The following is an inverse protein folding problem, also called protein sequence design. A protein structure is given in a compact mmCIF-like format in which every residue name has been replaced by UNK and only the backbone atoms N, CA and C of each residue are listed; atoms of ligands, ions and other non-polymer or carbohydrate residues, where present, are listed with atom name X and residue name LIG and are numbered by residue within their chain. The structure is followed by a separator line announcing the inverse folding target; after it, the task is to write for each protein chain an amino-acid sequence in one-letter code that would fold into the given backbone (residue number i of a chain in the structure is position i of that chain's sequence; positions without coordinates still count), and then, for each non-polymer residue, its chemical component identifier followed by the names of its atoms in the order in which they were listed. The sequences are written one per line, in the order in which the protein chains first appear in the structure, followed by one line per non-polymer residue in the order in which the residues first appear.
data_IF_379432029682
#
_entry.id   IF_379432029682
#
_cell.length_a   1.000
_cell.length_b   1.000
_cell.length_c   1.000
_cell.angle_alpha   90.00
_cell.angle_beta   90.00
_cell.angle_gamma   90.00
#
_symmetry.space_group_name_H-M   'P 1'
#
loop_
_entity.id
_entity.type
_entity.pdbx_description
1 polymer ?
#
# COMPACT_ATOMS: atom_id res chain seq x y z
N UNK A 1 11.45 25.48 -23.03
CA UNK A 1 10.15 24.17 -24.21
C UNK A 1 10.98 23.42 -24.65
N UNK A 2 10.86 22.05 -24.05
CA UNK A 2 11.56 20.95 -24.48
C UNK A 2 10.89 19.92 -24.21
N UNK A 3 10.36 18.92 -25.00
CA UNK A 3 9.11 17.94 -25.62
C UNK A 3 9.20 17.13 -24.68
N UNK A 4 8.11 16.76 -23.82
CA UNK A 4 7.92 15.79 -23.32
C UNK A 4 7.36 14.31 -23.88
N UNK A 5 8.04 13.85 -24.59
CA UNK A 5 7.29 13.12 -25.40
C UNK A 5 6.90 11.71 -24.74
N UNK A 6 5.68 11.51 -24.23
CA UNK A 6 5.52 10.35 -23.40
C UNK A 6 5.70 8.97 -24.50
N UNK A 7 7.13 8.32 -24.47
CA UNK A 7 7.30 7.24 -25.35
C UNK A 7 5.90 6.10 -25.46
N UNK A 8 5.73 5.68 -27.20
CA UNK A 8 4.21 4.89 -27.49
C UNK A 8 4.58 3.68 -26.84
N UNK A 9 5.68 3.37 -26.49
CA UNK A 9 6.00 1.96 -25.99
C UNK A 9 5.41 1.82 -24.08
N UNK A 10 6.05 2.82 -23.99
CA UNK A 10 5.66 2.95 -22.25
C UNK A 10 3.50 3.27 -21.87
N UNK A 11 2.81 3.76 -23.50
CA UNK A 11 1.50 3.67 -23.77
C UNK A 11 0.79 2.55 -23.46
N UNK A 12 1.39 1.50 -24.41
CA UNK A 12 1.31 0.11 -24.92
C UNK A 12 1.15 -0.80 -23.56
N UNK A 13 1.95 -0.76 -22.88
CA UNK A 13 2.36 -1.42 -21.40
C UNK A 13 0.66 -0.83 -20.94
N UNK A 14 1.00 -0.10 -20.75
CA UNK A 14 -0.85 0.65 -19.76
C UNK A 14 -1.45 0.19 -20.15
N UNK A 15 -1.93 0.15 -21.34
CA UNK A 15 -3.24 -0.74 -22.64
C UNK A 15 -3.19 -1.56 -22.40
N UNK A 16 -2.92 -2.80 -22.09
CA UNK A 16 -2.85 -3.97 -21.68
C UNK A 16 -3.49 -4.97 -20.64
N UNK A 17 -3.08 -3.29 -19.12
CA UNK A 17 -3.43 -3.62 -18.15
C UNK A 17 -4.99 -3.34 -18.08
N UNK A 18 -5.34 -1.97 -19.09
CA UNK A 18 -7.14 -1.31 -18.66
C UNK A 18 -7.70 -2.00 -19.43
N UNK A 19 -7.81 -3.22 -20.56
CA UNK A 19 -8.74 -4.04 -21.41
C UNK A 19 -9.15 -5.26 -20.66
N UNK A 20 -8.86 -5.58 -19.29
CA UNK A 20 -9.04 -6.30 -18.47
C UNK A 20 -10.54 -6.31 -18.18
N UNK A 21 -10.70 -4.87 -17.80
CA UNK A 21 -11.77 -4.44 -16.50
C UNK A 21 -12.92 -4.29 -17.34
N UNK A 22 -14.08 -5.25 -17.00
CA UNK A 22 -15.76 -5.58 -17.80
C UNK A 22 -16.30 -4.09 -17.26
N UNK A 23 -17.01 -3.42 -17.90
CA UNK A 23 -18.00 -2.33 -17.92
C UNK A 23 -19.34 -2.89 -16.89
N UNK A 24 -20.02 -1.60 -16.43
CA UNK A 24 -21.17 -2.46 -15.46
C UNK A 24 -22.22 -1.78 -15.83
N UNK A 25 -23.67 -2.92 -16.02
CA UNK A 25 -24.43 -2.76 -16.55
C UNK A 25 -25.94 -2.53 -15.20
N UNK A 26 -26.29 -1.50 -15.41
CA UNK A 26 -27.27 -0.21 -15.05
C UNK A 26 -28.58 -1.15 -14.45
N UNK A 27 -28.99 -0.07 -13.65
CA UNK A 27 -30.93 -0.17 -13.40
C UNK A 27 -31.37 -1.16 -12.97
N UNK A 28 -32.93 -0.82 -12.06
CA UNK A 28 -33.48 0.36 -11.63
C UNK A 28 -34.62 0.04 -10.32
N UNK A 29 -34.67 1.45 -9.99
CA UNK A 29 -36.12 1.45 -8.80
C UNK A 29 -37.45 0.99 -8.68
N UNK A 30 -38.07 0.25 -7.89
CA UNK A 30 -39.08 0.74 -7.36
C UNK A 30 -39.54 0.97 -6.07
N UNK A 31 -40.66 1.68 -6.15
CA UNK A 31 -41.50 2.37 -4.90
C UNK A 31 -42.85 2.19 -4.72
N UNK A 32 -42.57 2.24 -3.41
CA UNK A 32 -43.98 2.56 -2.63
C UNK A 32 -45.01 1.22 -2.47
N UNK A 33 -46.02 1.56 -1.39
CA UNK A 33 -46.50 1.80 -0.33
C UNK A 33 -46.81 1.48 1.27
N UNK A 34 -46.73 1.97 2.32
CA UNK A 34 -47.55 1.32 3.13
C UNK A 34 -48.88 1.93 3.40
N UNK A 35 -49.50 0.85 3.90
CA UNK A 35 -51.41 1.27 4.87
C UNK A 35 -51.15 1.51 6.02
N UNK A 36 -51.88 1.80 6.98
CA UNK A 36 -51.68 2.03 8.49
C UNK A 36 -52.86 1.37 9.23
N UNK A 37 -52.60 0.86 10.81
CA UNK A 37 -53.31 0.96 11.47
C UNK A 37 -53.48 1.50 12.92
N UNK A 38 -54.76 1.87 13.58
CA UNK A 38 -54.79 2.97 14.79
C UNK A 38 -54.69 2.50 15.80
N UNK A 39 -54.43 3.06 17.11
CA UNK A 39 -55.27 3.04 18.59
C UNK A 39 -54.32 2.39 19.39
N UNK A 40 -54.93 2.80 20.58
CA UNK A 40 -54.67 2.79 21.87
C UNK A 40 -53.47 3.33 22.73
N UNK A 41 -54.11 3.62 24.21
CA UNK A 41 -54.20 5.30 24.61
C UNK A 41 -53.35 5.41 25.59
N UNK A 42 -53.28 6.92 26.35
CA UNK A 42 -52.01 7.58 26.95
C UNK A 42 -52.28 6.95 28.79
N UNK A 43 -50.89 7.02 29.48
CA UNK A 43 -51.46 6.89 30.93
C UNK A 43 -50.59 8.45 31.28
N UNK A 44 -51.18 8.65 32.66
CA UNK A 44 -51.00 9.70 33.53
C UNK A 44 -50.14 10.10 34.11
N UNK A 45 -49.73 11.36 34.48
CA UNK A 45 -48.38 11.49 35.04
C UNK A 45 -48.21 11.17 36.32
N UNK A 46 -46.85 11.11 37.00
CA UNK A 46 -46.50 10.69 38.05
C UNK A 46 -45.46 11.72 38.58
N UNK A 47 -45.67 12.29 39.77
CA UNK A 47 -44.63 13.68 40.31
C UNK A 47 -43.26 13.18 39.74
N UNK A 48 -42.41 14.19 39.60
CA UNK A 48 -41.01 14.07 38.96
C UNK A 48 -40.53 14.94 40.38
N UNK A 49 -39.79 13.88 40.89
CA UNK A 49 -38.43 13.98 41.77
C UNK A 49 -37.27 14.69 41.19
N UNK A 50 -37.14 15.81 41.79
CA UNK A 50 -35.31 16.42 40.72
C UNK A 50 -34.59 16.11 41.38
N UNK A 51 -33.87 15.37 40.85
CA UNK A 51 -32.44 14.60 41.05
C UNK A 51 -31.46 15.44 40.14
N UNK A 52 -31.03 16.21 40.40
CA UNK A 52 -30.03 17.19 39.26
C UNK A 52 -28.84 16.22 38.33
N UNK A 53 -29.29 15.48 37.66
CA UNK A 53 -28.86 15.10 36.46
C UNK A 53 -27.50 15.79 35.55
N UNK A 54 -26.30 15.29 35.87
CA UNK A 54 -25.70 15.93 34.83
C UNK A 54 -25.45 14.63 33.55
N UNK A 55 -26.33 15.49 32.76
CA UNK A 55 -26.66 14.20 31.53
C UNK A 55 -25.30 14.00 30.91
N UNK A 56 -24.84 12.60 31.12
CA UNK A 56 -24.15 12.19 30.17
C UNK A 56 -24.39 12.45 28.91
N UNK A 57 -23.46 13.14 28.40
CA UNK A 57 -23.69 13.59 26.77
C UNK A 57 -23.11 12.55 26.11
N UNK A 58 -23.63 12.16 25.10
CA UNK A 58 -23.01 10.65 24.52
C UNK A 58 -22.51 11.10 24.07
N UNK A 59 -20.86 9.85 24.07
CA UNK A 59 -19.39 10.39 23.53
C UNK A 59 -19.41 10.37 22.18
N UNK A 60 -20.39 10.77 21.09
CA UNK A 60 -20.21 11.27 20.15
C UNK A 60 -20.27 12.68 19.78
N UNK A 61 -21.63 12.97 20.85
CA UNK A 61 -21.62 14.98 20.94
C UNK A 61 -20.36 15.30 21.52
N UNK A 62 -20.13 14.73 22.92
CA UNK A 62 -18.46 15.08 23.68
C UNK A 62 -17.95 14.95 22.63
N UNK A 63 -17.70 14.12 21.38
CA UNK A 63 -16.24 14.29 20.97
C UNK A 63 -16.04 15.25 19.52
N UNK A 64 -17.79 15.40 18.87
CA UNK A 64 -17.80 16.77 18.00
C UNK A 64 -17.81 17.36 18.50
N UNK A 65 -18.28 18.06 19.97
CA UNK A 65 -17.41 18.74 20.50
C UNK A 65 -15.59 19.60 20.75
N UNK A 66 -15.50 18.68 21.26
CA UNK A 66 -13.98 18.92 21.52
C UNK A 66 -13.42 19.10 20.08
N UNK A 67 -13.73 18.35 18.66
CA UNK A 67 -13.24 18.92 17.64
C UNK A 67 -13.78 20.18 16.84
N UNK A 68 -15.24 20.70 17.22
CA UNK A 68 -15.24 21.69 17.23
C UNK A 68 -14.59 22.94 17.57
N UNK A 69 -14.21 22.80 19.13
CA UNK A 69 -13.45 23.80 19.78
C UNK A 69 -11.98 23.67 19.24
N UNK A 70 -11.08 22.22 19.18
CA UNK A 70 -10.27 22.74 17.77
C UNK A 70 -10.12 23.62 16.89
N UNK A 71 -10.99 23.43 16.03
CA UNK A 71 -10.95 24.29 14.94
C UNK A 71 -11.35 25.82 15.36
N UNK A 72 -12.43 26.08 16.37
CA UNK A 72 -12.55 27.08 16.86
C UNK A 72 -11.19 27.91 17.34
N UNK A 73 -9.88 27.07 18.19
CA UNK A 73 -8.86 27.21 18.49
C UNK A 73 -7.91 27.60 17.39
N UNK A 74 -7.88 26.60 16.70
CA UNK A 74 -7.08 26.72 15.34
C UNK A 74 -7.21 28.63 14.38
N UNK A 75 -8.35 28.65 14.68
CA UNK A 75 -9.06 30.11 14.07
C UNK A 75 -8.42 31.31 14.74
N UNK A 76 -8.67 31.48 15.84
CA UNK A 76 -8.08 32.15 16.40
C UNK A 76 -6.68 32.35 16.82
N UNK A 77 -5.87 31.49 16.74
CA UNK A 77 -4.60 31.59 16.98
C UNK A 77 -3.79 31.85 15.57
N UNK A 78 -4.32 32.32 14.56
CA UNK A 78 -3.86 32.75 13.21
C UNK A 78 -2.24 33.56 13.38
N UNK A 79 -2.37 34.12 14.09
CA UNK A 79 -1.21 35.46 14.44
C UNK A 79 0.08 34.60 15.23
N UNK A 80 -0.46 33.98 16.34
CA UNK A 80 0.88 33.44 17.41
C UNK A 80 1.10 32.21 16.91
N UNK A 81 2.45 32.34 16.74
CA UNK A 81 3.55 31.38 16.31
C UNK A 81 4.39 29.79 16.79
N UNK A 82 3.36 29.05 17.40
CA UNK A 82 3.45 28.03 18.14
C UNK A 82 2.29 27.15 17.33
N UNK A 83 2.25 25.62 17.12
CA UNK A 83 1.52 24.97 16.72
C UNK A 83 0.36 24.60 17.80
N UNK A 84 -0.56 23.73 17.19
CA UNK A 84 -1.05 23.73 18.00
C UNK A 84 -1.16 22.59 18.88
N UNK A 85 -0.60 21.60 18.19
CA UNK A 85 -0.27 20.43 19.08
C UNK A 85 1.05 20.90 20.51
N UNK A 86 1.45 21.83 20.51
CA UNK A 86 2.10 22.41 21.61
C UNK A 86 1.28 23.06 22.69
N UNK A 87 0.10 23.30 22.38
CA UNK A 87 -0.80 23.77 23.56
C UNK A 87 -1.26 22.98 24.64
N UNK A 88 -0.33 23.21 26.09
CA UNK A 88 -1.21 22.32 26.84
C UNK A 88 -2.63 22.17 27.28
N UNK A 89 -2.87 23.19 27.02
CA UNK A 89 -4.56 23.33 27.09
C UNK A 89 -5.63 22.57 25.95
N UNK A 90 -4.91 22.81 24.51
CA UNK A 90 -5.82 21.95 23.54
C UNK A 90 -5.39 20.27 23.95
N UNK A 91 -4.11 19.64 23.96
CA UNK A 91 -4.02 18.75 24.85
C UNK A 91 -4.87 17.82 26.11
N UNK A 92 -5.00 18.56 26.95
CA UNK A 92 -6.00 18.24 27.60
C UNK A 92 -7.23 18.19 27.70
N UNK A 93 -7.79 19.56 27.05
CA UNK A 93 -9.15 19.22 26.48
C UNK A 93 -9.33 17.79 25.28
N UNK A 94 -7.99 17.42 24.64
CA UNK A 94 -8.43 16.37 23.26
C UNK A 94 -8.25 15.17 24.30
N UNK A 95 -7.08 14.98 25.55
CA UNK A 95 -7.70 13.93 26.41
C UNK A 95 -8.36 13.58 26.92
N UNK A 96 -9.41 14.12 27.74
CA UNK A 96 -10.39 14.23 28.31
C UNK A 96 -11.69 14.17 27.77
N UNK A 97 -11.69 15.23 26.29
CA UNK A 97 -12.93 14.82 25.38
C UNK A 97 -13.20 14.40 24.54
N UNK A 98 -11.87 13.84 23.93
CA UNK A 98 -11.72 12.84 22.82
C UNK A 98 -11.44 11.84 22.83
N UNK A 99 -10.46 11.74 23.58
CA UNK A 99 -9.48 10.08 24.27
C UNK A 99 -10.35 9.93 25.22
N UNK A 100 -11.11 10.22 26.03
CA UNK A 100 -11.67 10.25 27.46
C UNK A 100 -10.54 9.19 28.22
N UNK A 101 -9.32 10.32 28.43
CA UNK A 101 -8.35 10.03 29.22
C UNK A 101 -8.91 10.31 30.64
N UNK A 102 -8.86 9.88 31.43
CA UNK A 102 -9.11 10.57 32.71
C UNK A 102 -7.36 10.39 33.68
N UNK A 103 -8.07 11.49 34.86
CA UNK A 103 -6.82 11.97 35.57
C UNK A 103 -6.26 10.27 36.17
N UNK A 104 -6.28 9.24 36.25
CA UNK A 104 -6.04 8.06 36.35
C UNK A 104 -4.87 7.41 35.72
N UNK A 105 -5.07 8.18 34.00
CA UNK A 105 -4.53 7.13 32.92
C UNK A 105 -4.33 6.06 32.71
N UNK A 106 -5.20 5.67 33.26
CA UNK A 106 -5.55 4.10 33.34
C UNK A 106 -6.75 3.24 32.79
N UNK A 107 -7.59 4.42 32.49
CA UNK A 107 -9.35 4.49 31.50
C UNK A 107 -8.67 4.39 30.45
N UNK A 108 -8.89 3.38 29.89
CA UNK A 108 -8.99 3.56 28.27
C UNK A 108 -10.20 2.92 27.63
N UNK A 109 -10.67 3.63 26.54
CA UNK A 109 -11.97 3.70 25.93
C UNK A 109 -12.39 1.94 25.53
N UNK A 110 -13.04 1.44 25.94
CA UNK A 110 -14.08 0.17 25.34
C UNK A 110 -13.79 0.25 23.48
N UNK A 111 -14.06 -1.17 23.19
CA UNK A 111 -14.41 -1.32 21.53
C UNK A 111 -15.67 -0.34 21.29
N UNK A 112 -16.43 -0.15 21.65
CA UNK A 112 -17.53 0.11 21.24
C UNK A 112 -17.26 2.01 21.19
N UNK A 113 -16.96 2.20 21.67
CA UNK A 113 -16.28 3.96 22.24
C UNK A 113 -15.19 4.11 20.71
N UNK A 114 -14.32 3.43 20.91
CA UNK A 114 -13.18 3.62 19.79
C UNK A 114 -13.87 3.30 18.83
N UNK A 115 -15.06 2.45 18.24
CA UNK A 115 -15.28 2.56 17.04
C UNK A 115 -15.79 4.01 16.64
N UNK A 116 -17.13 4.28 17.93
CA UNK A 116 -17.60 5.74 17.56
C UNK A 116 -16.81 7.07 17.27
N UNK A 117 -15.57 6.80 18.03
CA UNK A 117 -14.54 7.59 18.11
C UNK A 117 -13.91 7.68 16.35
N UNK A 118 -13.76 6.60 15.68
CA UNK A 118 -13.20 6.19 14.35
C UNK A 118 -14.17 7.02 13.71
N UNK A 119 -15.74 6.39 13.55
CA UNK A 119 -16.40 7.19 12.75
C UNK A 119 -16.31 8.88 13.13
N UNK A 120 -16.36 9.29 14.16
CA UNK A 120 -16.70 10.51 14.33
C UNK A 120 -14.91 11.79 13.34
N UNK A 121 -13.94 10.72 13.73
CA UNK A 121 -12.62 11.20 13.06
C UNK A 121 -12.64 11.30 11.75
N UNK A 122 -12.84 10.03 11.24
CA UNK A 122 -13.15 9.55 9.70
C UNK A 122 -14.41 10.88 8.90
N UNK A 123 -15.36 10.81 9.89
CA UNK A 123 -15.53 12.29 9.26
C UNK A 123 -15.57 13.51 9.49
N UNK A 124 -14.78 14.07 10.51
CA UNK A 124 -14.15 15.27 10.78
C UNK A 124 -13.24 15.37 9.86
N UNK A 125 -12.45 14.58 9.23
CA UNK A 125 -11.56 14.70 7.83
C UNK A 125 -11.96 14.41 6.51
N UNK A 126 -12.95 13.80 6.87
CA UNK A 126 -14.22 14.10 5.21
C UNK A 126 -14.45 15.25 5.05
N UNK A 127 -15.37 15.90 6.27
CA UNK A 127 -15.59 17.52 5.93
C UNK A 127 -14.24 18.45 5.66
N UNK A 128 -13.23 18.00 5.55
CA UNK A 128 -12.31 19.07 6.09
C UNK A 128 -11.07 18.85 4.88
N UNK A 129 -11.67 18.05 3.77
CA UNK A 129 -11.04 17.95 2.55
C UNK A 129 -9.91 18.94 2.30
N UNK A 130 -10.80 20.40 1.95
CA UNK A 130 -10.16 21.30 1.33
C UNK A 130 -10.11 22.87 2.80
N UNK A 131 -9.93 22.42 4.06
CA UNK A 131 -9.13 22.79 5.04
C UNK A 131 -7.70 22.98 5.07
N UNK A 132 -7.14 24.26 4.75
CA UNK A 132 -5.43 24.58 4.74
C UNK A 132 -4.91 23.86 5.77
N UNK A 133 -5.49 24.04 6.90
CA UNK A 133 -5.90 23.80 8.70
C UNK A 133 -5.47 21.97 9.44
N UNK A 134 -5.84 21.59 7.89
CA UNK A 134 -5.92 20.14 8.40
C UNK A 134 -4.83 18.97 9.11
N UNK A 135 -3.51 19.30 8.48
CA UNK A 135 -2.48 18.75 9.13
C UNK A 135 -2.18 19.24 10.90
N UNK A 136 -2.65 20.18 10.49
CA UNK A 136 -2.21 21.30 12.35
C UNK A 136 -3.33 20.51 13.14
N UNK A 137 -4.50 19.86 12.35
CA UNK A 137 -5.68 19.68 13.40
C UNK A 137 -5.07 17.57 13.89
N UNK A 138 -4.70 17.20 12.37
CA UNK A 138 -4.20 15.60 12.40
C UNK A 138 -2.93 15.84 13.64
N UNK A 139 -1.83 17.15 13.51
CA UNK A 139 -0.57 16.53 14.68
C UNK A 139 -1.13 17.36 15.98
N UNK A 140 -2.18 17.59 16.31
CA UNK A 140 -2.40 18.16 17.34
C UNK A 140 -3.52 17.08 17.77
N UNK A 141 -4.32 16.06 17.34
CA UNK A 141 -5.26 15.12 17.81
C UNK A 141 -4.32 13.89 17.71
N UNK A 142 -2.84 13.84 17.31
CA UNK A 142 -2.36 11.89 17.47
C UNK A 142 -0.75 12.29 17.68
N UNK A 143 -0.38 13.47 17.74
CA UNK A 143 1.06 13.55 17.95
C UNK A 143 1.42 14.66 18.91
N UNK A 144 0.80 15.48 19.50
CA UNK A 144 0.64 16.27 20.20
C UNK A 144 0.74 15.51 21.57
N UNK A 145 1.61 14.48 22.54
CA UNK A 145 2.10 14.02 23.52
C UNK A 145 3.64 13.20 22.80
N UNK A 146 4.23 13.75 22.50
CA UNK A 146 5.82 13.26 22.44
C UNK A 146 6.63 13.39 23.13
N UNK A 147 5.90 14.11 24.62
CA UNK A 147 6.70 14.21 25.69
C UNK A 147 5.82 13.37 26.56
N UNK A 148 5.11 12.29 26.67
CA UNK A 148 4.20 11.40 27.26
C UNK A 148 4.28 10.30 26.51
N UNK A 149 5.03 9.43 26.05
CA UNK A 149 5.09 8.15 25.48
C UNK A 149 4.58 6.96 25.69
N UNK A 150 3.47 7.53 26.71
CA UNK A 150 2.25 6.25 27.24
C UNK A 150 0.84 6.79 26.20
N UNK A 151 0.95 8.14 26.60
CA UNK A 151 -0.52 9.26 25.67
C UNK A 151 -0.22 9.17 24.76
N UNK A 152 1.35 9.55 24.07
CA UNK A 152 1.07 9.41 22.66
C UNK A 152 1.23 8.13 21.73
N UNK A 153 1.42 6.81 22.50
CA UNK A 153 1.33 5.96 21.52
C UNK A 153 0.05 5.13 21.93
N UNK A 154 -0.77 5.88 22.81
CA UNK A 154 -2.21 5.36 23.07
C UNK A 154 -2.91 5.90 21.77
N UNK A 155 -2.52 7.43 21.89
CA UNK A 155 -3.36 7.79 20.36
C UNK A 155 -2.79 7.57 19.14
N UNK A 156 -1.65 7.03 18.94
CA UNK A 156 -1.00 6.57 17.59
C UNK A 156 -1.59 5.18 17.24
N UNK A 157 -1.99 4.93 18.45
CA UNK A 157 -2.92 3.42 18.36
C UNK A 157 -4.20 3.93 17.87
N UNK A 158 -4.76 4.62 18.46
CA UNK A 158 -6.29 5.36 17.30
C UNK A 158 -5.94 5.57 16.25
N UNK A 159 -4.55 6.70 15.56
CA UNK A 159 -4.52 6.87 14.36
C UNK A 159 -4.50 5.50 13.44
N UNK A 160 -4.00 4.44 13.84
CA UNK A 160 -3.63 3.15 13.17
C UNK A 160 -5.25 2.70 12.75
N UNK A 161 -5.61 2.27 13.96
CA UNK A 161 -7.08 2.01 13.90
C UNK A 161 -7.78 2.98 12.88
N UNK A 162 -7.67 4.09 12.97
CA UNK A 162 -8.34 5.19 12.05
C UNK A 162 -7.77 5.23 10.32
N UNK A 163 -6.72 4.87 10.40
CA UNK A 163 -6.40 4.47 9.27
C UNK A 163 -7.12 3.24 8.14
N UNK A 164 -7.08 2.52 9.28
CA UNK A 164 -7.64 0.76 8.96
C UNK A 164 -9.27 1.23 8.68
N UNK A 165 -9.64 1.56 9.54
CA UNK A 165 -10.96 2.32 9.41
C UNK A 165 -11.35 3.26 7.78
N UNK A 166 -10.64 4.20 7.64
CA UNK A 166 -10.68 5.19 6.60
C UNK A 166 -10.32 4.29 5.32
N UNK A 167 -9.57 3.31 5.50
CA UNK A 167 -9.48 2.35 3.56
C UNK A 167 -10.87 1.59 3.52
N UNK A 168 -11.50 0.96 4.40
CA UNK A 168 -13.01 -0.02 4.38
C UNK A 168 -13.92 1.41 4.15
N UNK A 169 -14.06 2.60 5.12
CA UNK A 169 -14.84 3.49 4.75
C UNK A 169 -14.03 4.61 4.58
N UNK A 170 -14.46 5.23 2.79
CA UNK A 170 -12.82 5.80 1.80
C UNK A 170 -12.65 7.31 2.12
N UNK A 171 -12.11 7.20 3.43
CA UNK A 171 -11.53 8.65 3.45
C UNK A 171 -9.73 8.71 4.47
N UNK A 172 -9.33 8.11 2.86
CA UNK A 172 -8.08 7.82 2.37
C UNK A 172 -7.12 9.31 2.63
N UNK A 173 -7.69 10.52 2.51
CA UNK A 173 -6.68 11.41 2.80
C UNK A 173 -5.89 11.38 3.78
N UNK A 174 -6.61 10.72 5.07
CA UNK A 174 -6.10 10.59 6.54
C UNK A 174 -4.10 9.77 5.94
N UNK A 175 -4.41 8.90 5.55
CA UNK A 175 -2.78 8.39 4.58
C UNK A 175 -1.63 9.13 4.39
N UNK A 176 -2.59 10.27 3.81
CA UNK A 176 -1.08 11.33 3.36
C UNK A 176 -0.77 12.14 4.17
N UNK A 177 -1.29 12.11 5.71
CA UNK A 177 -1.11 12.77 6.67
C UNK A 177 0.20 12.10 7.20
N UNK A 178 -0.65 10.80 7.38
CA UNK A 178 0.66 9.75 8.00
C UNK A 178 1.92 9.72 7.33
N UNK A 179 1.99 9.21 6.13
CA UNK A 179 2.69 9.02 5.63
C UNK A 179 3.69 10.43 5.44
N UNK A 180 3.09 11.60 5.48
CA UNK A 180 3.66 13.09 5.64
C UNK A 180 4.34 13.37 6.80
N UNK A 181 3.89 12.71 7.67
CA UNK A 181 4.27 12.32 9.08
C UNK A 181 6.08 11.44 9.45
N UNK A 182 5.46 10.25 8.95
CA UNK A 182 6.48 8.98 8.73
C UNK A 182 7.73 9.84 8.01
N UNK A 183 7.56 10.16 6.95
CA UNK A 183 8.44 10.90 6.45
C UNK A 183 9.49 12.24 6.86
N UNK A 184 8.97 12.53 8.08
CA UNK A 184 9.77 13.56 8.31
C UNK A 184 10.30 13.05 9.81
N UNK A 185 10.37 11.70 9.84
CA UNK A 185 11.59 11.18 11.41
C UNK A 185 12.63 11.33 10.90
N UNK A 186 13.62 11.67 11.61
CA UNK A 186 14.54 12.09 11.64
C UNK A 186 15.65 11.19 12.41
N UNK A 187 14.76 9.67 12.50
CA UNK A 187 15.28 8.61 13.01
C UNK A 187 14.75 7.36 12.30
N UNK A 188 15.77 6.98 11.14
CA UNK A 188 15.25 5.27 10.97
C UNK A 188 14.97 4.00 11.64
N UNK A 189 15.22 4.41 12.81
CA UNK A 189 14.87 2.79 13.85
C UNK A 189 13.31 3.22 13.79
N UNK A 190 12.99 4.41 14.52
CA UNK A 190 11.68 4.73 14.59
C UNK A 190 10.79 4.90 13.25
N UNK A 191 11.06 5.39 12.30
CA UNK A 191 10.28 5.49 10.90
C UNK A 191 10.43 4.09 10.49
N UNK A 192 10.89 3.12 10.54
CA UNK A 192 11.35 1.52 10.36
C UNK A 192 9.87 0.74 11.03
N UNK A 193 9.70 1.34 12.69
CA UNK A 193 8.93 0.59 13.44
C UNK A 193 7.35 1.20 13.29
N UNK A 194 7.51 2.29 12.87
CA UNK A 194 6.06 3.05 12.51
C UNK A 194 5.80 2.48 11.08
N UNK A 195 6.44 2.51 10.18
CA UNK A 195 6.23 1.91 9.00
C UNK A 195 5.77 0.83 8.72
N UNK A 196 6.60 -0.90 9.93
CA UNK A 196 6.13 -1.77 9.71
C UNK A 196 4.68 -2.42 10.70
N UNK A 197 4.47 -1.06 11.76
CA UNK A 197 3.09 -0.88 12.40
C UNK A 197 2.16 -1.34 11.58
N UNK A 198 2.05 0.34 10.72
CA UNK A 198 1.39 0.48 9.73
C UNK A 198 0.48 -1.01 9.06
N UNK A 199 1.72 -0.85 8.14
CA UNK A 199 2.28 -2.11 6.83
C UNK A 199 1.31 -3.84 7.66
N UNK A 200 1.83 -4.01 8.75
CA UNK A 200 1.31 -5.27 9.49
C UNK A 200 -0.02 -4.74 10.01
N UNK A 201 -0.40 -4.35 9.90
CA UNK A 201 -1.96 -3.65 10.70
C UNK A 201 -2.46 -4.00 8.88
N UNK A 202 -2.19 -3.29 8.14
CA UNK A 202 -2.61 -3.14 6.76
C UNK A 202 -3.05 -4.20 6.49
N UNK A 203 -1.70 -5.25 6.24
CA UNK A 203 -1.86 -6.55 5.92
C UNK A 203 -2.59 -7.80 6.69
N UNK A 204 -2.83 -7.41 7.62
CA UNK A 204 -3.53 -8.36 8.82
C UNK A 204 -4.92 -8.22 8.78
N UNK A 205 -5.78 -6.54 8.09
CA UNK A 205 -7.11 -6.19 8.15
C UNK A 205 -7.52 -6.48 6.66
N UNK A 206 -6.42 -6.38 5.70
CA UNK A 206 -7.28 -6.58 4.31
C UNK A 206 -6.60 -7.59 3.40
N UNK A 207 -5.51 -8.47 4.02
CA UNK A 207 -5.01 -9.17 2.75
C UNK A 207 -5.43 -10.26 3.43
N UNK A 208 -4.71 -11.02 4.68
CA UNK A 208 -4.96 -12.32 5.83
C UNK A 208 -6.41 -12.72 5.86
N UNK A 209 -6.92 -11.69 6.06
CA UNK A 209 -8.97 -11.74 5.79
C UNK A 209 -9.47 -11.95 5.20
N UNK A 210 -8.98 -11.59 3.57
CA UNK A 210 -9.09 -11.87 2.14
C UNK A 210 -9.52 -13.07 1.90
N UNK A 211 -10.95 -13.60 1.26
CA UNK A 211 -11.42 -14.46 0.67
C UNK A 211 -12.22 -14.05 -0.58
N UNK A 212 -12.14 -15.13 -1.28
CA UNK A 212 -13.76 -15.21 -2.32
C UNK A 212 -14.56 -14.75 -2.50
N UNK A 213 -15.46 -14.33 -1.01
CA UNK A 213 -16.08 -14.33 -0.73
C UNK A 213 -16.69 -12.32 -0.29
N UNK A 214 -15.70 -11.81 0.37
CA UNK A 214 -15.33 -10.89 1.16
C UNK A 214 -14.25 -10.02 0.08
N UNK A 215 -13.62 -10.27 -0.32
CA UNK A 215 -12.79 -9.83 -1.41
C UNK A 215 -11.79 -8.28 -0.24
N UNK A 216 -11.80 -8.78 0.53
CA UNK A 216 -11.05 -7.37 1.64
C UNK A 216 -9.97 -6.65 0.97
N UNK A 217 -8.62 -7.41 0.08
CA UNK A 217 -8.03 -6.82 -0.53
C UNK A 217 -8.39 -5.43 -1.48
N UNK A 218 -9.40 -5.65 -2.24
CA UNK A 218 -10.21 -4.88 -3.01
C UNK A 218 -10.41 -3.39 -2.09
N UNK A 219 -10.63 -3.12 -1.02
CA UNK A 219 -10.66 -1.68 -0.69
C UNK A 219 -8.90 -1.20 -0.33
N UNK A 220 -7.77 -1.86 -0.70
CA UNK A 220 -6.80 -1.42 -0.88
C UNK A 220 -6.36 -0.61 -2.20
N UNK A 221 -7.25 -1.41 -3.18
CA UNK A 221 -7.23 -1.18 -4.24
C UNK A 221 -6.93 0.83 -5.06
N UNK A 222 -7.77 1.35 -4.24
CA UNK A 222 -8.26 2.84 -4.72
C UNK A 222 -7.17 3.81 -4.24
N UNK A 223 -6.05 3.31 -2.98
CA UNK A 223 -4.92 3.92 -2.82
C UNK A 223 -4.15 4.27 -3.70
N UNK A 224 -3.77 3.37 -4.95
CA UNK A 224 -3.27 3.70 -6.37
C UNK A 224 -3.28 4.99 -6.35
N UNK A 225 -4.38 5.64 -6.65
CA UNK A 225 -4.34 7.39 -7.33
C UNK A 225 -4.55 8.11 -5.67
N UNK A 226 -4.67 7.70 -5.01
CA UNK A 226 -5.10 8.18 -3.63
C UNK A 226 -3.69 8.82 -2.92
N UNK A 227 -2.95 7.97 -2.86
CA UNK A 227 -2.09 8.00 -1.93
C UNK A 227 -0.67 6.94 -2.43
N UNK A 228 0.28 7.95 -3.71
CA UNK A 228 1.40 7.02 -3.93
C UNK A 228 2.94 6.72 -2.86
N UNK A 229 2.75 7.43 -2.18
CA UNK A 229 3.60 7.20 -0.34
C UNK A 229 3.22 5.89 -0.03
N UNK A 230 2.52 5.78 0.50
CA UNK A 230 1.84 4.84 0.87
C UNK A 230 1.51 3.49 0.03
N UNK A 231 2.11 3.60 -1.29
CA UNK A 231 1.78 2.25 -2.02
C UNK A 231 3.14 2.12 -2.26
N UNK A 232 4.20 3.14 -2.41
CA UNK A 232 5.83 2.25 -2.66
C UNK A 232 6.40 1.74 -0.66
N UNK A 233 5.32 2.22 -0.34
CA UNK A 233 5.76 1.86 1.28
C UNK A 233 5.40 0.54 1.33
N UNK A 234 3.54 -0.34 0.67
CA UNK A 234 3.35 -1.41 1.00
C UNK A 234 4.12 -2.27 0.40
N UNK A 235 4.80 -2.07 -1.28
CA UNK A 235 5.42 -2.69 -2.08
C UNK A 235 6.62 -3.21 -1.52
N UNK A 236 7.58 -2.16 -0.49
CA UNK A 236 8.45 -2.19 0.33
C UNK A 236 8.66 -3.03 1.19
N UNK A 237 7.27 -3.12 1.85
CA UNK A 237 7.20 -3.88 3.45
C UNK A 237 6.16 -5.14 3.19
N UNK A 238 4.69 -4.84 2.83
CA UNK A 238 4.07 -5.57 3.05
C UNK A 238 4.44 -7.14 2.33
N UNK A 239 4.86 -7.40 1.71
CA UNK A 239 6.09 -8.78 1.62
C UNK A 239 6.65 -9.43 3.13
N UNK A 240 7.01 -8.61 3.71
CA UNK A 240 8.19 -9.15 4.93
C UNK A 240 6.87 -9.55 6.15
N UNK A 241 5.43 -9.07 5.69
CA UNK A 241 4.33 -9.20 7.22
C UNK A 241 3.83 -10.09 6.61
N UNK A 242 3.84 -10.73 5.63
CA UNK A 242 2.44 -11.46 5.63
C UNK A 242 3.09 -12.53 4.43
N UNK A 243 1.81 -13.65 4.03
CA UNK A 243 1.90 -14.65 2.93
C UNK A 243 1.80 -13.83 1.69
N UNK A 244 2.63 -14.34 0.59
CA UNK A 244 2.22 -13.44 -1.06
C UNK A 244 1.44 -14.44 -1.25
N UNK A 245 -0.32 -14.00 -0.70
CA UNK A 245 -1.46 -14.54 -1.06
C UNK A 245 -1.67 -14.11 -2.49
N UNK A 246 -3.11 -14.70 -3.12
CA UNK A 246 -3.17 -13.94 -4.70
C UNK A 246 -3.62 -12.72 -4.00
N UNK A 247 -4.27 -12.43 -3.31
CA UNK A 247 -4.50 -10.75 -2.57
C UNK A 247 -3.47 -10.02 -2.68
N UNK A 248 -2.49 -10.35 -1.95
CA UNK A 248 -1.08 -9.58 -1.81
C UNK A 248 -0.85 -9.24 -3.24
N UNK A 249 -0.34 -10.32 -4.18
CA UNK A 249 -0.06 -9.96 -5.70
C UNK A 249 -0.68 -9.25 -6.35
N UNK A 250 -2.20 -9.26 -6.39
CA UNK A 250 -2.96 -9.01 -6.82
C UNK A 250 -2.83 -7.02 -6.35
N UNK A 251 -2.64 -6.70 -5.33
CA UNK A 251 -2.24 -5.51 -4.82
C UNK A 251 -1.33 -4.82 -5.44
N UNK A 252 -0.23 -5.77 -4.93
CA UNK A 252 1.26 -5.51 -5.48
C UNK A 252 1.56 -5.15 -6.81
N UNK A 253 0.47 -6.08 -8.14
CA UNK A 253 0.53 -5.69 -9.41
C UNK A 253 -0.16 -4.42 -9.64
N UNK A 254 -1.44 -4.20 -9.01
CA UNK A 254 -2.11 -2.95 -9.39
C UNK A 254 -1.28 -2.06 -8.79
N UNK A 255 -0.65 -2.00 -7.95
CA UNK A 255 0.26 -0.71 -7.21
C UNK A 255 1.33 -0.30 -8.49
N UNK A 256 1.89 -1.80 -8.39
CA UNK A 256 2.83 -1.39 -9.46
C UNK A 256 2.16 -1.14 -10.95
N UNK A 257 1.43 -0.91 -11.59
CA UNK A 257 1.03 -0.43 -12.65
C UNK A 257 0.62 0.54 -12.76
N UNK A 258 0.17 1.24 -11.91
CA UNK A 258 -0.18 2.71 -11.47
C UNK A 258 1.00 3.52 -11.54
N UNK A 259 1.73 3.21 -10.32
CA UNK A 259 2.81 3.76 -9.31
C UNK A 259 4.30 3.43 -9.72
N UNK A 260 5.13 2.81 -11.01
CA UNK A 260 6.14 2.10 -10.82
C UNK A 260 7.43 3.32 -10.82
N UNK A 261 7.15 4.58 -10.93
CA UNK A 261 8.62 5.63 -11.38
C UNK A 261 8.14 6.10 -9.97
N UNK A 262 6.98 6.56 -9.65
CA UNK A 262 7.34 6.78 -8.62
C UNK A 262 7.85 6.04 -7.08
N UNK A 263 7.52 4.52 -7.14
CA UNK A 263 7.85 3.52 -6.17
C UNK A 263 9.38 3.76 -6.26
N UNK A 264 9.93 3.42 -7.20
CA UNK A 264 11.45 3.19 -7.38
C UNK A 264 12.48 4.79 -6.84
N UNK A 265 11.46 5.77 -7.17
CA UNK A 265 12.28 7.19 -6.74
C UNK A 265 12.14 6.75 -5.41
N UNK A 266 11.07 6.58 -4.84
CA UNK A 266 10.49 6.71 -3.05
C UNK A 266 11.54 5.78 -2.63
N UNK A 267 11.86 4.52 -3.12
CA UNK A 267 12.81 3.11 -3.12
C UNK A 267 14.66 3.97 -2.75
N UNK A 268 14.46 5.09 -3.83
CA UNK A 268 16.10 5.54 -4.06
C UNK A 268 16.21 6.82 -2.81
N UNK A 269 14.79 7.51 -2.60
CA UNK A 269 14.88 8.41 -2.08
C UNK A 269 14.74 8.39 -0.28
N UNK A 270 14.87 7.18 -0.23
CA UNK A 270 14.36 6.08 1.13
C UNK A 270 15.18 5.32 1.33
N UNK A 271 16.89 5.33 1.54
CA UNK A 271 18.17 3.81 1.18
C UNK A 271 17.93 2.72 2.04
N UNK A 272 17.40 2.94 2.96
CA UNK A 272 17.09 1.74 3.66
C UNK A 272 15.82 0.93 3.77
N UNK A 273 14.79 1.58 3.34
CA UNK A 273 13.46 0.27 2.51
C UNK A 273 14.03 -0.06 1.03
N UNK A 274 15.11 1.00 0.04
CA UNK A 274 15.53 0.45 -0.58
C UNK A 274 16.88 -0.61 -0.74
N UNK A 275 17.36 -1.21 0.32
CA UNK A 275 17.82 -2.04 0.88
C UNK A 275 16.91 -3.39 0.95
N UNK A 276 16.49 -3.05 2.28
CA UNK A 276 16.14 -4.17 2.55
C UNK A 276 14.68 -4.56 1.50
N UNK A 277 14.32 -4.12 0.70
CA UNK A 277 13.73 -3.92 -0.13
C UNK A 277 14.36 -5.09 -1.54
N UNK A 278 15.46 -4.64 -2.07
CA UNK A 278 16.48 -5.53 -2.86
C UNK A 278 16.75 -6.66 -2.11
N UNK A 279 17.21 -6.67 -1.14
CA UNK A 279 17.66 -8.03 0.07
C UNK A 279 16.61 -8.96 0.23
N UNK A 280 15.55 -8.67 0.47
CA UNK A 280 14.55 -9.20 1.43
C UNK A 280 13.30 -9.61 0.43
N UNK A 281 12.86 -8.22 -0.21
CA UNK A 281 11.17 -8.39 -0.93
C UNK A 281 11.31 -9.10 -2.34
N UNK A 282 12.10 -8.47 -3.06
CA UNK A 282 12.07 -9.34 -4.53
C UNK A 282 12.56 -10.57 -4.62
N UNK A 283 13.37 -10.83 -3.73
CA UNK A 283 13.91 -12.26 -3.69
C UNK A 283 12.64 -13.40 -3.45
N UNK A 284 11.72 -13.18 -2.40
CA UNK A 284 10.67 -13.28 -2.01
C UNK A 284 9.25 -13.47 -2.88
N UNK A 285 9.48 -12.33 -4.18
CA UNK A 285 8.42 -12.40 -4.98
C UNK A 285 9.03 -12.72 -6.06
N UNK A 286 10.28 -13.03 -6.24
CA UNK A 286 10.72 -13.77 -7.26
C UNK A 286 10.51 -15.77 -7.30
N UNK A 287 10.36 -15.81 -5.88
CA UNK A 287 10.03 -17.11 -5.30
C UNK A 287 8.51 -17.64 -5.17
N UNK A 288 8.24 -16.69 -5.09
CA UNK A 288 6.08 -16.91 -5.37
C UNK A 288 6.04 -16.39 -6.76
N UNK A 289 6.87 -16.40 -8.00
CA UNK A 289 6.35 -16.13 -8.75
C UNK A 289 6.93 -17.60 -9.94
N UNK A 290 8.11 -17.91 -9.19
CA UNK A 290 8.33 -19.48 -9.44
C UNK A 290 7.68 -20.46 -9.03
N UNK A 291 6.80 -20.61 -7.84
CA UNK A 291 5.89 -21.60 -7.13
C UNK A 291 4.58 -21.06 -7.61
N UNK A 292 4.13 -20.06 -8.27
CA UNK A 292 2.77 -19.86 -8.23
C UNK A 292 2.29 -19.80 -10.25
N UNK A 293 1.63 -20.72 -10.23
CA UNK A 293 1.12 -20.91 -11.36
C UNK A 293 0.15 -20.29 -11.78
N UNK A 294 -0.67 -19.44 -11.16
CA UNK A 294 -1.74 -18.36 -11.74
C UNK A 294 -1.34 -17.30 -12.81
N UNK A 295 -2.42 -17.11 -13.24
CA UNK A 295 -1.91 -15.72 -14.42
C UNK A 295 -1.71 -14.46 -13.53
N UNK A 296 -1.73 -14.44 -12.72
CA UNK A 296 -1.26 -12.74 -11.49
C UNK A 296 0.75 -13.19 -11.82
N UNK A 297 0.63 -14.41 -11.98
CA UNK A 297 2.35 -14.61 -11.69
C UNK A 297 2.93 -14.07 -13.00
N UNK A 298 2.37 -13.66 -14.13
CA UNK A 298 2.72 -13.08 -14.95
C UNK A 298 2.84 -11.67 -14.93
N UNK A 299 2.17 -11.03 -14.38
CA UNK A 299 2.25 -10.01 -14.58
C UNK A 299 2.99 -9.07 -12.88
N UNK A 300 3.22 -9.93 -12.00
CA UNK A 300 4.16 -10.17 -10.66
C UNK A 300 5.79 -10.16 -11.73
N UNK A 301 5.74 -11.05 -12.78
CA UNK A 301 6.98 -11.19 -13.26
C UNK A 301 8.03 -10.01 -13.90
N UNK A 302 6.29 -9.38 -15.19
CA UNK A 302 6.69 -8.27 -15.58
C UNK A 302 7.21 -6.77 -14.57
N UNK A 303 6.70 -6.88 -13.39
CA UNK A 303 6.89 -5.51 -12.32
C UNK A 303 8.16 -6.16 -11.87
N UNK A 304 8.67 -7.38 -11.75
CA UNK A 304 10.04 -7.99 -11.37
C UNK A 304 10.90 -7.68 -12.43
N UNK A 305 10.90 -7.92 -13.63
CA UNK A 305 12.18 -7.16 -14.88
C UNK A 305 11.66 -5.83 -14.81
N UNK A 306 11.00 -4.84 -14.38
CA UNK A 306 10.85 -3.57 -14.44
C UNK A 306 11.84 -3.27 -13.33
N UNK A 307 12.01 -3.53 -11.94
CA UNK A 307 12.91 -3.41 -11.16
C UNK A 307 14.18 -3.74 -11.60
N UNK A 308 14.14 -4.85 -11.96
CA UNK A 308 15.84 -5.50 -12.32
C UNK A 308 16.23 -4.22 -13.26
N UNK A 309 15.49 -3.80 -14.68
CA UNK A 309 16.22 -3.44 -15.41
C UNK A 309 16.43 -1.63 -15.17
N UNK A 310 15.63 -1.09 -13.59
CA UNK A 310 15.88 0.17 -13.44
C UNK A 310 16.61 0.83 -12.36
N UNK A 311 16.63 -0.60 -11.64
CA UNK A 311 17.52 -0.51 -10.09
C UNK A 311 18.52 -0.24 -10.50
N UNK A 312 19.92 -0.63 -10.80
CA UNK A 312 20.68 -0.28 -11.23
C UNK A 312 21.11 1.43 -12.03
N UNK A 313 19.85 1.85 -12.56
CA UNK A 313 19.90 3.22 -13.51
C UNK A 313 19.06 4.43 -12.46
N UNK A 314 18.13 4.18 -12.10
CA UNK A 314 16.92 4.81 -11.25
C UNK A 314 17.14 4.75 -9.38
N UNK A 315 17.87 4.07 -9.06
CA UNK A 315 17.64 3.67 -7.42
C UNK A 315 18.97 3.42 -7.11
N UNK A 316 19.94 2.98 -7.17
CA UNK A 316 21.29 2.70 -6.68
C UNK A 316 21.97 4.02 -6.34
N UNK A 317 22.73 3.97 -5.48
CA UNK A 317 23.32 5.01 -5.14
C UNK A 317 24.65 4.95 -6.23
N UNK A 318 25.60 6.21 -6.33
CA UNK A 318 26.29 6.46 -7.41
C UNK A 318 27.21 7.93 -6.64
N UNK A 319 28.21 7.93 -8.12
CA UNK A 319 29.40 9.14 -6.99
C UNK A 319 28.33 10.24 -6.94
N UNK A 320 27.54 10.44 -7.94
CA UNK A 320 26.21 11.83 -7.86
C UNK A 320 25.10 11.85 -7.35
N UNK A 321 24.39 10.79 -6.71
CA UNK A 321 23.28 10.65 -6.03
C UNK A 321 23.33 9.69 -4.91
N UNK A 322 22.71 9.98 -4.04
CA UNK A 322 22.34 9.47 -2.88
C UNK A 322 21.36 7.78 -3.25
N UNK A 323 21.79 6.56 -2.32
CA UNK A 323 20.33 6.08 -2.69
C UNK A 323 20.93 4.13 -1.51
N UNK A 324 20.43 3.39 -2.24
CA UNK A 324 20.77 2.07 -1.50
C UNK A 324 21.60 1.51 -2.55
N UNK A 325 22.58 0.94 -1.70
CA UNK A 325 23.56 0.19 -2.00
C UNK A 325 23.87 -1.46 -2.46
N UNK A 326 22.80 -1.99 -2.27
CA UNK A 326 22.30 -3.52 -2.09
C UNK A 326 21.57 -3.47 -3.46
N UNK A 327 22.59 -4.11 -4.44
CA UNK A 327 21.44 -4.77 -5.64
C UNK A 327 20.67 -5.63 -5.35
N UNK A 328 19.85 -5.95 -6.56
CA UNK A 328 18.78 -6.98 -6.37
C UNK A 328 19.74 -8.47 -7.08
N UNK A 329 19.46 -9.30 -6.30
CA UNK A 329 20.61 -10.72 -6.75
C UNK A 329 19.57 -11.64 -6.56
N UNK A 330 19.23 -11.89 -7.98
CA UNK A 330 17.93 -13.18 -7.55
C UNK A 330 18.42 -14.33 -8.37
N UNK A 331 19.56 -14.15 -8.78
CA UNK A 331 20.46 -15.46 -10.14
C UNK A 331 20.44 -16.92 -9.89
N UNK A 332 20.51 -16.88 -8.50
CA UNK A 332 20.87 -18.43 -8.22
C UNK A 332 19.64 -18.71 -7.60
N UNK A 333 18.69 -18.02 -7.45
CA UNK A 333 16.96 -18.67 -7.16
C UNK A 333 16.39 -18.94 -8.47
N UNK A 334 16.77 -18.09 -9.47
CA UNK A 334 16.25 -18.02 -10.97
C UNK A 334 16.80 -19.26 -11.44
N UNK A 335 18.51 -19.92 -11.41
CA UNK A 335 19.02 -20.44 -11.58
C UNK A 335 18.97 -22.19 -10.77
N UNK A 336 18.08 -21.86 -9.75
CA UNK A 336 18.08 -23.37 -9.06
C UNK A 336 16.90 -24.76 -9.79
N UNK A 337 17.68 -25.68 -9.82
CA UNK A 337 17.05 -26.58 -10.51
C UNK A 337 15.72 -27.34 -10.07
N UNK A 338 15.17 -26.89 -8.42
CA UNK A 338 13.92 -27.01 -7.55
C UNK A 338 13.06 -26.38 -8.55
N UNK A 339 12.63 -25.26 -9.07
CA UNK A 339 11.87 -24.63 -9.83
C UNK A 339 11.54 -24.67 -10.81
N UNK A 340 10.44 -25.10 -11.60
CA UNK A 340 9.78 -25.21 -13.04
C UNK A 340 9.88 -24.68 -13.55
N UNK A 341 10.52 -24.92 -15.11
CA UNK A 341 10.80 -24.17 -16.05
C UNK A 341 9.04 -23.69 -16.22
N UNK A 342 9.15 -22.04 -16.77
CA UNK A 342 8.09 -21.37 -17.25
C UNK A 342 8.37 -20.59 -17.51
N UNK A 343 7.45 -19.38 -18.73
CA UNK A 343 7.55 -18.28 -19.60
C UNK A 343 8.34 -17.12 -18.83
N UNK A 344 7.89 -16.91 -17.99
CA UNK A 344 8.29 -16.03 -16.58
C UNK A 344 9.37 -16.02 -15.94
N UNK A 345 9.96 -17.09 -15.69
CA UNK A 345 11.20 -17.79 -15.45
C UNK A 345 12.05 -17.45 -16.38
N UNK A 346 11.92 -17.81 -17.80
CA UNK A 346 12.40 -17.52 -18.55
C UNK A 346 12.97 -15.70 -19.03
N UNK A 347 11.53 -14.97 -18.81
CA UNK A 347 12.17 -13.50 -19.41
C UNK A 347 12.50 -13.26 -17.72
N UNK A 348 12.30 -12.77 -16.83
CA UNK A 348 13.03 -12.47 -15.73
C UNK A 348 14.78 -12.84 -15.43
N UNK A 349 14.78 -14.37 -16.22
CA UNK A 349 16.15 -14.62 -16.15
C UNK A 349 16.90 -13.82 -17.03
N UNK A 350 16.49 -13.06 -18.09
CA UNK A 350 16.89 -12.47 -19.05
C UNK A 350 17.52 -10.82 -18.22
N UNK A 351 16.52 -10.43 -17.49
CA UNK A 351 16.42 -8.88 -16.33
C UNK A 351 17.43 -9.33 -15.67
N UNK A 352 17.51 -10.53 -15.24
CA UNK A 352 18.28 -10.63 -13.93
C UNK A 352 20.19 -10.84 -14.37
N UNK A 353 19.92 -11.29 -15.84
CA UNK A 353 21.31 -11.42 -16.18
C UNK A 353 22.24 -10.22 -16.54
N UNK A 354 20.91 -9.33 -17.37
CA UNK A 354 21.64 -7.98 -17.60
C UNK A 354 21.71 -6.93 -16.47
N UNK A 355 21.12 -7.49 -15.60
CA UNK A 355 21.15 -6.43 -13.80
C UNK A 355 22.17 -6.66 -13.29
N UNK A 356 22.71 -8.43 -13.63
CA UNK A 356 23.57 -8.87 -12.95
C UNK A 356 25.53 -8.54 -13.31
N UNK A 357 26.09 -8.40 -12.05
CA UNK A 357 27.43 -8.16 -12.02
C UNK A 357 27.88 -9.24 -12.32
N UNK A 358 28.15 -10.65 -12.54
CA UNK A 358 28.82 -11.59 -12.99
C UNK A 358 29.26 -11.52 -14.04
N UNK A 359 30.04 -12.51 -14.30
CA UNK A 359 30.31 -12.27 -16.08
C UNK A 359 29.63 -13.61 -16.65
N UNK A 360 29.23 -12.93 -18.44
CA UNK A 360 28.42 -13.59 -19.01
C UNK A 360 28.73 -15.05 -19.43
N UNK A 361 30.04 -15.22 -19.37
CA UNK A 361 30.65 -17.01 -19.19
C UNK A 361 30.48 -17.96 -18.06
N UNK A 362 30.21 -17.24 -16.84
CA UNK A 362 29.58 -17.84 -15.84
C UNK A 362 28.66 -18.10 -15.47
N UNK A 363 27.60 -17.47 -15.88
CA UNK A 363 26.03 -17.14 -16.36
C UNK A 363 25.86 -18.46 -17.65
N UNK A 364 26.35 -18.33 -18.25
CA UNK A 364 26.19 -19.21 -19.93
C UNK A 364 26.38 -20.78 -19.00
N UNK A 365 27.74 -21.03 -18.16
CA UNK A 365 28.33 -22.18 -18.09
C UNK A 365 27.45 -22.67 -16.90
N UNK A 366 26.45 -22.11 -16.46
CA UNK A 366 25.64 -22.11 -15.41
C UNK A 366 23.81 -22.64 -15.92
N UNK A 367 24.04 -21.88 -16.68
CA UNK A 367 22.71 -22.16 -17.96
C UNK A 367 23.10 -23.57 -18.55
N UNK A 368 23.82 -23.69 -19.11
CA UNK A 368 24.34 -24.98 -19.58
C UNK A 368 24.15 -26.59 -19.20
N UNK A 369 24.12 -26.47 -17.44
CA UNK A 369 24.21 -27.36 -16.43
C UNK A 369 22.49 -27.95 -16.31
N UNK A 370 21.59 -26.34 -16.11
CA UNK A 370 20.69 -27.00 -15.96
C UNK A 370 19.74 -27.59 -16.74
N UNK A 371 18.91 -28.62 -16.43
CA UNK A 371 18.18 -29.59 -16.81
C UNK A 371 16.68 -28.77 -17.61
N UNK A 372 16.91 -28.57 -18.86
CA UNK A 372 15.66 -27.73 -19.57
C UNK A 372 15.22 -28.87 -20.51
N UNK A 373 13.35 -28.24 -20.64
CA UNK A 373 12.54 -28.96 -20.99
C UNK A 373 12.59 -28.54 -22.35
N UNK A 374 12.43 -29.69 -23.46
CA UNK A 374 12.29 -29.80 -25.36
C UNK A 374 12.22 -28.03 -25.21
N UNK A 375 10.75 -27.51 -24.56
CA UNK A 375 10.11 -26.31 -25.08
C UNK A 375 10.61 -25.19 -24.81
N UNK A 376 11.63 -25.59 -23.99
CA UNK A 376 12.91 -23.87 -23.47
C UNK A 376 14.19 -23.99 -23.74
N UNK A 377 14.41 -25.00 -24.31
CA UNK A 377 15.69 -24.93 -24.99
C UNK A 377 16.23 -23.95 -25.55
N UNK A 378 15.50 -23.29 -27.28
CA UNK A 378 15.92 -22.44 -27.46
C UNK A 378 15.70 -20.89 -26.64
N UNK A 379 15.10 -20.75 -25.63
CA UNK A 379 15.27 -20.01 -24.83
C UNK A 379 16.15 -19.69 -24.20
N UNK A 380 16.75 -21.18 -23.47
CA UNK A 380 18.23 -21.15 -23.35
C UNK A 380 19.13 -20.86 -23.97
N UNK A 381 19.13 -21.30 -25.09
CA UNK A 381 20.18 -21.08 -26.20
C UNK A 381 20.24 -19.50 -26.81
N UNK A 382 19.09 -18.68 -26.93
CA UNK A 382 19.23 -17.34 -26.90
C UNK A 382 20.15 -16.91 -25.67
N UNK A 383 19.83 -17.49 -24.50
CA UNK A 383 20.30 -16.58 -23.57
C UNK A 383 21.51 -16.93 -23.41
N UNK A 384 22.19 -17.91 -23.98
CA UNK A 384 23.75 -18.05 -24.01
C UNK A 384 24.41 -17.50 -25.54
N UNK A 385 23.11 -16.88 -25.70
CA UNK A 385 24.00 -16.18 -27.27
C UNK A 385 25.19 -15.18 -26.77
N UNK A 386 25.29 -14.69 -25.97
CA UNK A 386 26.64 -13.39 -25.57
C UNK A 386 25.98 -11.88 -25.44
N UNK A 387 24.64 -12.01 -25.97
CA UNK A 387 23.81 -10.85 -26.19
C UNK A 387 23.32 -10.23 -24.91
N UNK A 388 22.75 -10.97 -24.35
CA UNK A 388 22.06 -10.30 -23.67
C UNK A 388 22.10 -9.06 -22.37
N UNK A 389 23.50 -9.00 -22.08
CA UNK A 389 23.84 -7.67 -21.64
C UNK A 389 23.94 -6.99 -22.28
N UNK A 390 24.19 -6.98 -23.64
CA UNK A 390 24.46 -5.41 -24.56
C UNK A 390 23.02 -5.39 -25.26
N UNK A 391 21.83 -6.72 -25.31
CA UNK A 391 20.34 -5.68 -25.60
C UNK A 391 19.79 -6.24 -24.90
N UNK A 392 19.16 -6.46 -23.73
CA UNK A 392 18.45 -7.66 -22.73
C UNK A 392 16.53 -7.13 -23.17
N UNK A 393 16.01 -6.04 -24.39
CA UNK A 393 15.00 -5.60 -24.67
C UNK A 393 14.99 -6.50 -25.50
N UNK A 394 15.81 -6.76 -26.84
CA UNK A 394 15.40 -7.41 -27.84
C UNK A 394 15.28 -8.83 -27.43
N UNK A 395 15.91 -9.52 -26.46
CA UNK A 395 16.32 -10.90 -26.03
C UNK A 395 14.92 -11.08 -25.51
N UNK A 396 14.12 -10.27 -24.78
CA UNK A 396 12.84 -10.48 -24.05
C UNK A 396 11.93 -10.50 -25.19
N UNK A 397 12.10 -9.54 -25.99
CA UNK A 397 10.90 -9.17 -27.18
C UNK A 397 10.95 -10.50 -27.80
N UNK A 398 12.20 -10.89 -28.45
CA UNK A 398 12.39 -12.80 -28.78
C UNK A 398 11.56 -13.52 -28.23
N UNK A 399 12.14 -13.62 -26.72
CA UNK A 399 11.43 -14.84 -25.70
C UNK A 399 9.54 -14.59 -26.01
N UNK A 400 9.42 -13.55 -26.11
CA UNK A 400 8.11 -13.64 -26.00
C UNK A 400 7.11 -13.69 -27.49
N UNK A 401 7.86 -13.49 -28.66
CA UNK A 401 7.52 -14.34 -29.94
C UNK A 401 7.06 -15.39 -30.03
N UNK A 402 8.57 -16.10 -29.39
CA UNK A 402 8.82 -17.39 -29.45
C UNK A 402 7.57 -18.19 -28.77
N UNK A 403 6.97 -17.37 -27.65
CA UNK A 403 6.00 -17.93 -27.22
C UNK A 403 4.68 -17.71 -27.63
N UNK A 404 4.40 -16.86 -28.07
CA UNK A 404 3.10 -16.30 -29.00
C UNK A 404 2.98 -17.35 -29.66
N UNK A 405 4.22 -17.40 -30.74
CA UNK A 405 4.25 -18.38 -32.05
C UNK A 405 4.00 -19.46 -31.57
N UNK A 406 4.29 -20.33 -30.12
CA UNK A 406 3.97 -22.03 -29.95
C UNK A 406 2.62 -21.51 -29.40
N UNK A 407 1.78 -20.79 -28.64
CA UNK A 407 0.29 -20.42 -28.35
C UNK A 407 -0.25 -20.68 -29.69
N UNK A 408 -0.13 -19.35 -30.94
CA UNK A 408 -0.90 -19.86 -31.98
C UNK A 408 -0.59 -21.49 -32.84
N UNK A 409 0.28 -22.13 -32.52
CA UNK A 409 0.54 -23.44 -33.10
C UNK A 409 -0.30 -24.39 -32.45
N UNK A 410 -0.19 -24.65 -31.34
CA UNK A 410 -0.96 -25.03 -30.54
C UNK A 410 -2.87 -25.13 -30.63
N UNK A 411 -3.24 -23.71 -30.45
CA UNK A 411 -4.16 -23.67 -30.95
C UNK A 411 -4.92 -23.64 -32.33
N UNK A 412 -3.43 -23.91 -33.39
CA UNK A 412 -3.81 -24.35 -34.74
C UNK A 412 -4.09 -25.90 -34.87
N UNK A 413 -3.25 -26.71 -33.63
CA UNK A 413 -3.58 -27.95 -33.53
C UNK A 413 -2.37 -28.65 -34.46
N UNK A 414 -1.43 -27.76 -34.58
CA UNK A 414 0.17 -28.33 -35.11
C UNK A 414 0.84 -28.91 -33.65
N UNK A 415 1.00 -30.31 -32.98
CA UNK A 415 1.74 -30.50 -32.41
C UNK A 415 2.86 -31.26 -32.88
N UNK A 416 4.05 -30.90 -32.58
CA UNK A 416 5.35 -30.67 -32.87
C UNK A 416 5.75 -32.70 -32.13
#
# INVERSE_FOLDING_TARGET
MSDNSIDPATLAAAAAIVAGARNPGSAEASRNPSPPVPGVPAPVPVPLVTVSSTTSTPLLEQAKNALAQLVKTSKMNRSRGSALAEKPEVQLMLDKDLFLIQSDRRTKMNPLQQMQLLRVLSQFFLERVDDGHRYAYFEAIFLGRVDDPVLHEYRLSVMYQLVSFSVQYPVLQILNHVMGWISKLNNETQERMYCDRLIDMMVEHFVRTSNIENRMHDYLLPLETSCSEFCALFIARAPLHGPLSPAMVEVIVQYCATNMQFILRHLRDTPWQGNDFAEKVIPRLVEQMLVDETDDSDSLGSCICYFLFRWHIDVLANADRKGPTKRIEVLDLLLSPEYPWTKRRACVLTSAIAASTRSEEVVQKQLKKLFVPVTFKPAVELLCSGTVKDNPQKVLEALSEMTLTRELRALAGETN
#
